data_IF_455959594037
#
_entry.id   IF_455959594037
#
_cell.length_a   1.000
_cell.length_b   1.000
_cell.length_c   1.000
_cell.angle_alpha   90.00
_cell.angle_beta   90.00
_cell.angle_gamma   90.00
#
_symmetry.space_group_name_H-M   'P 1'
#
loop_
_entity.id
_entity.type
_entity.pdbx_description
1 polymer ?
#
# COMPACT_ATOMS: atom_id res chain seq x y z
N UNK A 1 19.43 122.59 56.46
CA UNK A 1 19.32 120.96 56.46
C UNK A 1 20.66 120.39 56.59
N UNK A 2 20.73 119.69 57.32
CA UNK A 2 22.49 119.44 57.62
C UNK A 2 22.12 117.52 57.04
N UNK A 3 22.71 116.94 55.75
CA UNK A 3 22.94 115.80 56.08
C UNK A 3 23.93 115.08 56.56
N UNK A 4 23.54 114.29 57.31
CA UNK A 4 24.70 113.35 58.16
C UNK A 4 25.46 112.70 57.17
N UNK A 5 25.96 112.71 57.25
CA UNK A 5 27.58 111.39 56.40
C UNK A 5 26.79 110.57 56.46
N UNK A 6 26.96 109.72 58.05
CA UNK A 6 26.71 108.37 58.96
C UNK A 6 25.48 108.30 57.97
N UNK A 7 24.51 108.98 57.80
CA UNK A 7 23.03 108.07 57.34
C UNK A 7 23.24 108.16 55.87
N UNK A 8 24.05 108.55 54.71
CA UNK A 8 24.56 108.48 53.81
C UNK A 8 24.78 106.80 53.66
N UNK A 9 26.02 106.78 54.38
CA UNK A 9 26.65 105.41 54.35
C UNK A 9 25.78 104.11 54.85
N UNK A 10 25.38 104.37 55.97
CA UNK A 10 24.21 103.44 55.99
C UNK A 10 23.12 103.15 55.07
N UNK A 11 22.70 104.07 54.23
CA UNK A 11 21.70 103.77 53.11
C UNK A 11 22.21 103.10 52.28
N UNK A 12 23.48 103.46 51.89
CA UNK A 12 24.03 102.93 50.82
C UNK A 12 24.11 101.18 51.51
N UNK A 13 24.95 100.43 52.06
CA UNK A 13 24.99 99.31 53.09
C UNK A 13 23.73 98.68 52.94
N UNK A 14 22.57 99.27 53.45
CA UNK A 14 21.15 98.51 53.67
C UNK A 14 21.01 98.23 51.76
N UNK A 15 20.85 99.88 50.89
CA UNK A 15 20.42 98.99 49.45
C UNK A 15 21.55 98.02 49.15
N UNK A 16 22.58 97.99 49.35
CA UNK A 16 23.69 96.80 48.57
C UNK A 16 23.25 95.56 49.54
N UNK A 17 23.20 95.88 50.71
CA UNK A 17 22.43 94.67 50.97
C UNK A 17 20.91 93.82 50.72
N UNK A 18 19.93 94.81 50.31
CA UNK A 18 18.99 94.62 49.68
C UNK A 18 19.19 94.00 48.08
N UNK A 19 19.78 94.23 47.35
CA UNK A 19 19.79 94.30 45.84
C UNK A 19 20.81 92.61 45.91
N UNK A 20 21.97 92.63 46.99
CA UNK A 20 22.94 91.37 47.02
C UNK A 20 22.14 90.01 47.54
N UNK A 21 20.78 90.24 48.48
CA UNK A 21 19.88 89.42 49.09
C UNK A 21 19.11 89.12 47.96
N UNK A 22 18.28 90.21 46.50
CA UNK A 22 17.80 89.39 45.65
C UNK A 22 19.02 88.84 44.79
N UNK A 23 19.90 88.94 44.66
CA UNK A 23 20.31 88.96 43.47
C UNK A 23 20.94 87.28 43.81
N UNK A 24 21.11 86.93 45.50
CA UNK A 24 20.89 85.62 45.82
C UNK A 24 19.88 84.78 45.48
N UNK A 25 18.44 85.35 46.17
CA UNK A 25 17.09 84.52 45.60
C UNK A 25 17.09 84.29 44.44
N UNK A 26 17.68 85.16 43.53
CA UNK A 26 17.92 84.72 41.82
C UNK A 26 18.44 83.73 41.81
N UNK A 27 19.72 83.89 42.32
CA UNK A 27 20.67 82.58 41.69
C UNK A 27 20.07 81.44 42.18
N UNK A 28 19.32 81.01 43.85
CA UNK A 28 18.78 79.94 44.32
C UNK A 28 17.65 79.38 43.07
N UNK A 29 16.86 80.35 42.82
CA UNK A 29 16.30 79.89 42.40
C UNK A 29 16.21 79.21 40.63
N UNK A 30 17.10 79.99 40.19
CA UNK A 30 17.96 79.15 38.89
C UNK A 30 18.69 77.89 38.91
N UNK A 31 19.41 78.12 40.02
CA UNK A 31 19.97 76.20 40.47
C UNK A 31 18.55 75.37 41.01
N UNK A 32 17.66 75.76 41.50
CA UNK A 32 16.33 75.03 41.68
C UNK A 32 15.76 74.28 40.33
N UNK A 33 15.88 75.59 39.44
CA UNK A 33 15.16 74.92 38.13
C UNK A 33 16.40 74.16 37.00
N UNK A 34 17.99 74.57 37.33
CA UNK A 34 18.71 73.48 36.96
C UNK A 34 18.83 72.31 37.73
N UNK A 35 18.67 71.86 38.60
CA UNK A 35 18.57 70.72 38.95
C UNK A 35 17.61 69.60 38.54
N UNK A 36 16.29 70.83 38.22
CA UNK A 36 15.12 70.25 37.63
C UNK A 36 15.55 69.41 36.48
N UNK A 37 16.28 70.35 35.49
CA UNK A 37 17.01 70.27 33.90
C UNK A 37 18.02 68.47 34.14
N UNK A 38 18.82 68.39 35.25
CA UNK A 38 19.48 67.26 35.90
C UNK A 38 18.80 66.45 35.46
N UNK A 39 16.91 66.03 35.80
CA UNK A 39 16.71 64.84 36.04
C UNK A 39 16.05 64.65 34.57
N UNK A 40 16.63 65.52 33.30
CA UNK A 40 16.27 65.05 32.13
C UNK A 40 17.43 64.18 31.70
N UNK A 41 18.72 64.46 32.10
CA UNK A 41 20.00 63.38 31.42
C UNK A 41 19.93 62.63 31.97
N UNK A 42 19.01 61.69 32.91
CA UNK A 42 18.93 60.22 33.05
C UNK A 42 18.13 59.59 32.26
N UNK A 43 17.20 59.97 31.97
CA UNK A 43 16.36 59.86 30.29
C UNK A 43 17.08 59.51 29.45
N UNK A 44 18.02 60.45 28.91
CA UNK A 44 18.98 60.29 27.73
C UNK A 44 19.42 58.89 27.87
N UNK A 45 20.48 58.55 28.89
CA UNK A 45 20.86 57.25 29.38
C UNK A 45 20.09 56.34 29.19
N UNK A 46 18.80 56.22 29.57
CA UNK A 46 17.78 54.91 29.69
C UNK A 46 17.60 55.18 28.57
N UNK A 47 16.99 55.98 27.40
CA UNK A 47 16.24 55.96 26.08
C UNK A 47 18.03 55.03 25.44
N UNK A 48 18.94 55.67 25.52
CA UNK A 48 20.23 54.81 24.74
C UNK A 48 20.30 53.52 24.74
N UNK A 49 20.01 53.21 26.44
CA UNK A 49 20.23 51.74 26.69
C UNK A 49 18.90 51.41 26.15
N UNK A 50 17.70 51.42 25.83
CA UNK A 50 16.34 50.83 25.27
C UNK A 50 16.70 50.96 23.75
N UNK A 51 17.36 52.15 22.98
CA UNK A 51 17.84 51.72 22.05
C UNK A 51 18.90 50.61 21.32
N UNK A 52 19.68 50.62 22.31
CA UNK A 52 20.26 49.30 21.99
C UNK A 52 19.97 47.82 22.27
N UNK A 53 18.66 47.91 23.38
CA UNK A 53 17.80 46.72 23.52
C UNK A 53 17.08 46.52 22.37
N UNK A 54 16.37 47.45 21.51
CA UNK A 54 15.75 47.51 20.62
C UNK A 54 16.47 47.32 19.42
N UNK A 55 17.25 47.19 19.16
CA UNK A 55 18.64 47.17 17.84
C UNK A 55 18.65 45.25 17.97
N UNK A 56 19.04 44.96 19.09
CA UNK A 56 19.62 43.45 19.99
C UNK A 56 18.33 42.89 19.34
N UNK A 57 16.86 43.17 20.17
CA UNK A 57 15.52 42.54 20.04
C UNK A 57 15.66 42.34 18.29
N UNK A 58 15.86 43.43 17.29
CA UNK A 58 15.48 43.59 16.31
C UNK A 58 16.25 42.74 15.18
N UNK A 59 17.44 42.65 15.23
CA UNK A 59 18.64 41.16 15.39
C UNK A 59 17.81 40.10 15.39
N UNK A 60 17.57 39.99 16.65
CA UNK A 60 17.13 38.44 16.98
C UNK A 60 16.21 37.82 16.46
N UNK A 61 14.72 38.77 15.77
CA UNK A 61 14.06 38.68 15.30
C UNK A 61 13.81 38.62 13.62
N UNK A 62 15.18 38.65 13.13
CA UNK A 62 15.53 38.83 11.48
C UNK A 62 15.86 37.98 11.63
N UNK A 63 16.74 37.13 12.64
CA UNK A 63 17.43 36.11 12.58
C UNK A 63 16.55 34.59 12.79
N UNK A 64 15.81 34.91 13.27
CA UNK A 64 14.14 33.77 14.10
C UNK A 64 13.56 33.49 12.53
N UNK A 65 13.51 34.83 11.90
CA UNK A 65 12.82 34.84 10.06
C UNK A 65 13.61 34.30 9.44
N UNK A 66 14.58 34.31 9.11
CA UNK A 66 15.85 33.61 8.83
C UNK A 66 15.70 31.82 8.96
N UNK A 67 15.75 31.53 10.17
CA UNK A 67 15.62 30.24 10.55
C UNK A 67 14.37 29.51 10.17
N UNK A 68 13.07 30.23 10.54
CA UNK A 68 11.80 29.61 9.91
C UNK A 68 11.65 29.54 8.62
N UNK A 69 12.57 30.72 7.35
CA UNK A 69 12.55 30.44 6.19
C UNK A 69 13.04 28.91 5.57
N UNK A 70 14.30 28.88 5.97
CA UNK A 70 14.87 27.86 5.98
C UNK A 70 14.43 26.33 6.63
N UNK A 71 13.25 26.52 7.20
CA UNK A 71 12.94 25.31 7.90
C UNK A 71 11.57 25.19 7.05
N UNK A 72 11.10 25.81 6.08
CA UNK A 72 10.04 26.23 5.21
C UNK A 72 10.30 25.70 3.96
N UNK A 73 11.71 25.73 3.67
CA UNK A 73 12.27 25.50 2.86
C UNK A 73 12.40 23.84 2.96
N UNK A 74 13.04 23.35 3.87
CA UNK A 74 13.49 21.99 3.99
C UNK A 74 12.04 21.02 4.21
N UNK A 75 10.60 21.88 4.59
CA UNK A 75 9.81 21.15 4.24
C UNK A 75 9.36 20.93 3.29
N UNK A 76 9.36 22.21 2.65
CA UNK A 76 8.69 22.44 0.77
C UNK A 76 9.37 20.91 0.13
N UNK A 77 11.16 21.09 0.64
CA UNK A 77 11.79 19.36 -0.27
C UNK A 77 11.48 17.92 0.36
N UNK A 78 11.09 17.96 1.59
CA UNK A 78 10.34 16.98 1.65
C UNK A 78 9.34 16.51 1.62
N UNK A 79 8.26 17.53 1.23
CA UNK A 79 7.08 17.39 0.22
C UNK A 79 6.90 16.70 -1.01
N UNK A 80 8.09 17.72 -1.70
CA UNK A 80 8.61 17.12 -2.76
C UNK A 80 8.73 15.47 -3.19
N UNK A 81 9.40 15.15 -2.23
CA UNK A 81 10.03 13.94 -2.00
C UNK A 81 9.06 13.01 -1.81
N UNK A 82 8.48 13.33 -1.20
CA UNK A 82 7.26 12.64 -1.06
C UNK A 82 6.33 12.33 -1.72
N UNK A 83 5.85 13.04 -2.78
CA UNK A 83 4.96 13.23 -4.24
C UNK A 83 5.79 12.67 -5.09
N UNK A 84 7.13 12.83 -5.14
CA UNK A 84 8.01 11.71 -6.06
C UNK A 84 7.89 10.30 -5.85
N UNK A 85 7.93 9.79 -4.03
CA UNK A 85 7.81 8.48 -3.73
C UNK A 85 6.29 8.08 -4.00
N UNK A 86 5.25 8.69 -3.58
CA UNK A 86 3.70 8.11 -4.10
C UNK A 86 3.88 7.86 -5.36
N UNK A 87 4.09 8.78 -6.34
CA UNK A 87 3.97 8.42 -7.86
C UNK A 87 5.00 6.69 -8.18
N UNK A 88 6.00 6.95 -7.95
CA UNK A 88 6.94 5.47 -7.88
C UNK A 88 6.18 4.61 -6.79
N UNK A 89 5.61 4.34 -6.22
CA UNK A 89 4.35 3.41 -5.77
C UNK A 89 3.41 3.47 -6.21
N UNK A 90 2.77 4.37 -6.83
CA UNK A 90 1.31 4.13 -7.75
C UNK A 90 2.17 2.91 -8.88
N UNK A 91 3.01 3.55 -9.35
CA UNK A 91 3.62 2.78 -10.77
C UNK A 91 4.17 1.48 -10.47
N UNK A 92 4.36 1.06 -9.24
CA UNK A 92 4.65 -0.31 -8.99
C UNK A 92 3.74 -1.14 -8.84
N UNK A 93 2.43 -0.11 -7.83
CA UNK A 93 1.40 -0.85 -8.13
C UNK A 93 0.81 -1.42 -9.16
N UNK A 94 0.49 -0.24 -10.25
CA UNK A 94 0.05 -0.56 -11.63
C UNK A 94 1.01 -2.26 -12.44
N UNK A 95 2.23 -1.97 -11.89
CA UNK A 95 3.36 -2.89 -12.50
C UNK A 95 2.81 -4.67 -11.83
N UNK A 96 2.44 -4.65 -10.28
CA UNK A 96 1.87 -5.37 -9.27
C UNK A 96 0.63 -6.28 -10.03
N UNK A 97 -0.71 -5.06 -10.49
CA UNK A 97 -1.20 -5.46 -10.47
C UNK A 97 -1.50 -6.24 -11.95
N UNK A 98 -0.39 -5.92 -13.35
CA UNK A 98 -0.23 -6.80 -14.31
C UNK A 98 0.44 -7.47 -14.23
N UNK A 99 1.18 -8.03 -13.37
CA UNK A 99 1.72 -9.05 -12.42
C UNK A 99 0.56 -10.39 -12.27
N UNK A 100 0.00 -9.57 -11.59
CA UNK A 100 -1.32 -10.55 -10.91
C UNK A 100 -2.03 -11.27 -11.90
N UNK A 101 -2.40 -10.45 -13.23
CA UNK A 101 -3.55 -10.52 -14.08
C UNK A 101 -2.81 -11.86 -14.95
N UNK A 102 -1.55 -11.52 -14.99
CA UNK A 102 -0.33 -12.84 -15.56
C UNK A 102 -1.12 -14.08 -15.23
N UNK A 103 -0.64 -13.93 -13.58
CA UNK A 103 -0.53 -14.92 -12.53
C UNK A 103 -1.89 -15.82 -12.67
N UNK A 104 -3.01 -15.03 -12.73
CA UNK A 104 -4.45 -15.31 -13.13
C UNK A 104 -4.81 -16.19 -14.50
N UNK A 105 -4.04 -15.52 -15.26
CA UNK A 105 -4.08 -15.95 -16.70
C UNK A 105 -3.23 -17.24 -16.64
N UNK A 106 -2.28 -17.28 -16.27
CA UNK A 106 -1.30 -18.28 -16.25
C UNK A 106 -2.23 -19.94 -15.41
N UNK A 107 -2.84 -19.19 -14.22
CA UNK A 107 -3.33 -20.01 -13.32
C UNK A 107 -4.67 -20.89 -14.31
N UNK A 108 -5.69 -19.88 -14.86
CA UNK A 108 -6.81 -20.60 -15.73
C UNK A 108 -5.93 -21.74 -16.92
N UNK A 109 -5.04 -20.93 -17.69
CA UNK A 109 -4.40 -21.72 -18.45
C UNK A 109 -3.81 -23.16 -17.55
N UNK A 110 -2.75 -23.29 -16.58
CA UNK A 110 -2.67 -24.70 -15.37
C UNK A 110 -4.18 -25.54 -15.25
N UNK A 111 -5.22 -24.55 -14.95
CA UNK A 111 -6.22 -25.50 -14.69
C UNK A 111 -7.12 -26.39 -15.80
N UNK A 112 -6.93 -25.29 -17.34
CA UNK A 112 -7.10 -26.65 -18.68
C UNK A 112 -6.03 -27.56 -19.24
N UNK A 113 -4.96 -26.77 -19.38
CA UNK A 113 -4.08 -27.95 -19.63
C UNK A 113 -3.20 -29.12 -18.97
N UNK A 114 -4.12 -29.14 -17.48
CA UNK A 114 -3.62 -30.13 -16.37
C UNK A 114 -4.58 -31.21 -16.37
N UNK A 115 -5.63 -30.49 -17.26
CA UNK A 115 -6.72 -31.97 -17.30
C UNK A 115 -6.25 -33.44 -17.60
N UNK A 116 -6.30 -34.12 -16.88
CA UNK A 116 -5.85 -35.77 -17.14
C UNK A 116 -6.28 -36.24 -18.52
N UNK A 117 -5.67 -37.02 -19.74
CA UNK A 117 -6.33 -36.96 -20.67
C UNK A 117 -7.24 -38.93 -20.49
N UNK A 118 -7.08 -39.59 -19.71
CA UNK A 118 -7.67 -40.75 -19.60
C UNK A 118 -8.30 -40.82 -17.59
N UNK A 119 -8.71 -41.60 -17.56
CA UNK A 119 -8.99 -42.47 -16.20
C UNK A 119 -7.93 -43.02 -15.42
N UNK A 120 -6.89 -43.74 -16.26
CA UNK A 120 -5.67 -43.88 -15.59
C UNK A 120 -5.19 -43.30 -15.13
N UNK A 121 -5.31 -41.99 -15.80
CA UNK A 121 -4.17 -40.76 -15.13
C UNK A 121 -4.84 -40.02 -14.14
N UNK A 122 -6.12 -40.08 -14.12
CA UNK A 122 -7.09 -39.46 -12.93
C UNK A 122 -6.36 -40.32 -11.43
N UNK A 123 -6.37 -42.09 -11.62
CA UNK A 123 -7.01 -42.58 -10.17
C UNK A 123 -5.01 -42.05 -10.11
N UNK A 124 -4.27 -42.08 -11.17
CA UNK A 124 -2.39 -42.17 -10.51
C UNK A 124 -2.46 -40.54 -9.82
N UNK A 125 -3.21 -39.58 -10.44
CA UNK A 125 -3.66 -38.24 -9.88
C UNK A 125 -3.80 -38.11 -8.35
N UNK A 126 -5.22 -38.78 -8.53
CA UNK A 126 -6.44 -38.14 -7.16
C UNK A 126 -6.73 -39.20 -6.50
N UNK A 127 -6.37 -40.62 -7.06
CA UNK A 127 -7.68 -41.31 -6.92
C UNK A 127 -8.86 -41.43 -7.43
N UNK A 128 -9.43 -42.64 -7.49
CA UNK A 128 -11.02 -42.75 -8.53
C UNK A 128 -12.08 -42.97 -7.25
N UNK A 129 -13.07 -42.26 -7.43
CA UNK A 129 -14.02 -42.47 -6.29
C UNK A 129 -15.03 -42.70 -7.43
N UNK A 130 -16.04 -44.09 -7.34
CA UNK A 130 -16.61 -44.37 -8.52
C UNK A 130 -18.17 -43.86 -8.36
N UNK A 131 -18.03 -42.70 -7.51
CA UNK A 131 -19.33 -41.63 -7.64
C UNK A 131 -18.95 -40.46 -7.63
N UNK A 132 -18.23 -40.57 -8.61
CA UNK A 132 -17.91 -38.86 -8.62
C UNK A 132 -17.55 -39.12 -10.24
N UNK A 133 -17.61 -37.64 -10.78
CA UNK A 133 -17.60 -37.48 -11.99
C UNK A 133 -15.96 -36.45 -12.23
N UNK A 134 -15.59 -36.87 -13.11
CA UNK A 134 -13.81 -36.22 -13.69
C UNK A 134 -14.29 -35.21 -14.97
N UNK A 135 -13.30 -34.78 -14.97
CA UNK A 135 -13.08 -33.73 -15.95
C UNK A 135 -11.78 -33.88 -17.02
N UNK A 136 -12.25 -34.95 -18.22
CA UNK A 136 -11.06 -35.33 -18.98
C UNK A 136 -10.49 -34.80 -20.34
N UNK A 137 -9.34 -34.26 -20.66
CA UNK A 137 -9.11 -34.06 -21.71
C UNK A 137 -8.24 -35.13 -23.09
N UNK A 138 -8.68 -35.52 -23.89
CA UNK A 138 -8.24 -36.99 -24.30
C UNK A 138 -7.45 -36.57 -25.13
N UNK A 139 -7.46 -35.22 -25.82
CA UNK A 139 -6.84 -34.48 -26.93
C UNK A 139 -5.51 -33.29 -26.73
N UNK A 140 -5.96 -33.01 -25.30
CA UNK A 140 -5.25 -31.94 -24.96
C UNK A 140 -5.51 -30.46 -25.30
N UNK A 141 -4.90 -29.37 -24.79
CA UNK A 141 -5.50 -28.40 -25.05
C UNK A 141 -5.54 -27.60 -26.01
N UNK A 142 -6.89 -27.14 -26.70
CA UNK A 142 -7.01 -26.08 -28.06
C UNK A 142 -7.17 -27.39 -29.11
N UNK A 143 -7.19 -28.91 -28.51
CA UNK A 143 -7.26 -29.85 -30.12
C UNK A 143 -8.28 -30.17 -30.04
N UNK A 144 -8.95 -31.10 -31.28
CA UNK A 144 -10.16 -31.44 -31.76
C UNK A 144 -11.52 -31.88 -30.58
N UNK A 145 -11.29 -32.17 -29.23
CA UNK A 145 -12.54 -32.51 -28.20
C UNK A 145 -12.34 -31.55 -27.02
N UNK A 146 -13.51 -30.96 -26.98
CA UNK A 146 -13.37 -29.91 -25.45
C UNK A 146 -13.05 -31.00 -24.31
N UNK A 147 -12.63 -30.56 -23.36
CA UNK A 147 -12.76 -31.27 -22.14
C UNK A 147 -13.82 -31.72 -21.53
N UNK A 148 -14.36 -32.98 -21.33
CA UNK A 148 -15.29 -33.36 -21.39
C UNK A 148 -15.85 -34.12 -19.55
N UNK A 149 -16.97 -34.13 -18.94
CA UNK A 149 -17.24 -35.34 -17.81
C UNK A 149 -17.17 -36.44 -18.24
N UNK A 150 -16.66 -37.67 -17.72
CA UNK A 150 -16.44 -38.80 -17.20
C UNK A 150 -16.83 -39.33 -16.00
N UNK A 151 -17.63 -40.40 -15.87
CA UNK A 151 -17.60 -41.30 -14.86
C UNK A 151 -16.35 -42.15 -15.05
N UNK A 152 -15.74 -42.10 -13.85
CA UNK A 152 -14.28 -43.47 -14.03
C UNK A 152 -14.51 -44.42 -13.25
N UNK A 153 -15.05 -45.66 -14.12
CA UNK A 153 -14.96 -46.65 -13.30
C UNK A 153 -14.12 -47.80 -13.12
N UNK A 154 -13.33 -48.25 -11.48
CA UNK A 154 -12.28 -48.98 -11.38
C UNK A 154 -12.71 -49.68 -11.19
N UNK A 155 -14.18 -50.39 -10.97
CA UNK A 155 -14.87 -51.32 -10.45
C UNK A 155 -14.69 -52.38 -11.83
N UNK A 156 -13.53 -52.85 -12.68
CA UNK A 156 -13.74 -53.44 -13.37
C UNK A 156 -13.82 -55.09 -12.67
N UNK A 157 -14.97 -55.73 -12.39
CA UNK A 157 -16.00 -56.76 -12.06
C UNK A 157 -14.83 -57.93 -12.41
N UNK A 158 -14.22 -57.73 -10.90
CA UNK A 158 -13.17 -58.81 -10.45
C UNK A 158 -13.52 -59.86 -11.12
N UNK A 159 -14.58 -60.62 -11.53
CA UNK A 159 -14.83 -62.06 -11.94
C UNK A 159 -14.23 -62.88 -12.86
N UNK A 160 -13.39 -62.16 -13.48
CA UNK A 160 -12.14 -63.18 -14.23
C UNK A 160 -10.60 -63.27 -13.65
N UNK A 161 -10.73 -63.80 -13.01
CA UNK A 161 -8.98 -64.11 -12.24
C UNK A 161 -7.73 -64.22 -13.12
N UNK A 162 -7.76 -64.29 -14.20
CA UNK A 162 -6.76 -63.70 -14.95
C UNK A 162 -6.11 -62.36 -15.40
N UNK A 163 -6.50 -61.26 -15.43
CA UNK A 163 -6.35 -60.41 -15.52
C UNK A 163 -4.83 -60.03 -14.67
N UNK A 164 -4.04 -59.07 -15.15
CA UNK A 164 -2.84 -58.59 -14.59
C UNK A 164 -2.82 -57.70 -13.76
N UNK A 165 -2.60 -56.90 -12.07
CA UNK A 165 -3.22 -56.04 -11.15
C UNK A 165 -3.32 -54.84 -11.69
N UNK A 166 -2.57 -55.00 -12.79
CA UNK A 166 -2.18 -53.41 -13.42
C UNK A 166 -3.62 -53.42 -14.61
N UNK A 167 -4.04 -54.28 -15.35
CA UNK A 167 -5.08 -54.41 -16.57
C UNK A 167 -6.52 -54.04 -15.62
N UNK A 168 -7.31 -53.19 -16.44
CA UNK A 168 -8.55 -52.77 -15.57
C UNK A 168 -9.68 -53.17 -15.91
N UNK A 169 -9.76 -53.63 -17.44
CA UNK A 169 -10.62 -54.47 -18.22
C UNK A 169 -10.35 -55.07 -19.04
N UNK A 170 -10.54 -56.18 -19.33
CA UNK A 170 -10.40 -57.24 -20.69
C UNK A 170 -9.74 -56.40 -21.26
N UNK A 171 -10.00 -55.23 -22.07
CA UNK A 171 -9.37 -55.20 -23.40
C UNK A 171 -8.14 -54.82 -23.43
N UNK A 172 -7.71 -54.38 -21.85
CA UNK A 172 -5.74 -54.44 -21.32
C UNK A 172 -5.52 -55.65 -21.33
N UNK A 173 -5.77 -56.25 -21.74
CA UNK A 173 -5.09 -57.92 -21.07
C UNK A 173 -4.58 -58.43 -22.96
N UNK A 174 -2.81 -58.25 -22.77
CA UNK A 174 -2.30 -58.47 -23.48
C UNK A 174 -1.73 -59.78 -23.55
N UNK A 175 -2.98 -60.66 -24.22
CA UNK A 175 -2.86 -62.17 -23.48
C UNK A 175 -3.29 -62.77 -25.44
N UNK A 176 -3.54 -62.50 -26.48
CA UNK A 176 -3.93 -62.46 -27.15
C UNK A 176 -5.01 -63.67 -27.37
N UNK A 177 -5.76 -63.48 -26.14
CA UNK A 177 -6.95 -64.64 -26.04
C UNK A 177 -8.35 -63.08 -26.27
N UNK A 178 -9.31 -63.54 -27.01
CA UNK A 178 -10.27 -62.54 -27.01
C UNK A 178 -11.25 -63.18 -25.97
N UNK A 179 -11.44 -61.41 -25.39
CA UNK A 179 -11.94 -61.27 -23.68
C UNK A 179 -13.76 -60.56 -24.19
N UNK A 180 -14.65 -60.31 -23.57
CA UNK A 180 -15.34 -60.20 -23.41
C UNK A 180 -15.94 -58.95 -22.29
N UNK A 181 -16.14 -58.15 -21.81
CA UNK A 181 -16.93 -57.24 -20.94
C UNK A 181 -18.44 -56.87 -21.09
N UNK A 182 -19.23 -57.60 -20.71
CA UNK A 182 -20.47 -57.53 -20.79
C UNK A 182 -21.67 -56.97 -19.84
N UNK A 183 -22.58 -56.29 -19.87
CA UNK A 183 -23.66 -56.08 -18.71
C UNK A 183 -24.37 -55.30 -19.41
N UNK A 184 -25.61 -54.40 -18.51
CA UNK A 184 -26.40 -53.53 -18.35
C UNK A 184 -25.80 -52.26 -17.75
N UNK A 185 -26.30 -51.14 -18.64
CA UNK A 185 -26.26 -49.98 -18.27
C UNK A 185 -27.49 -48.88 -17.71
N UNK A 186 -27.66 -49.37 -16.17
CA UNK A 186 -28.51 -49.93 -15.34
C UNK A 186 -29.05 -48.47 -14.48
N UNK A 187 -28.08 -47.37 -14.63
CA UNK A 187 -27.92 -45.86 -13.86
C UNK A 187 -28.60 -44.92 -15.09
N UNK A 188 -30.11 -44.55 -14.74
CA UNK A 188 -31.20 -43.56 -15.44
C UNK A 188 -29.82 -42.54 -15.72
N UNK A 189 -29.25 -41.86 -15.01
CA UNK A 189 -28.19 -40.66 -15.22
C UNK A 189 -27.23 -40.82 -16.12
N UNK A 190 -26.59 -41.81 -16.83
CA UNK A 190 -26.01 -42.27 -16.84
C UNK A 190 -26.76 -42.24 -18.59
N UNK A 191 -27.53 -41.52 -18.95
CA UNK A 191 -27.87 -41.88 -20.40
C UNK A 191 -28.40 -40.26 -20.89
N UNK A 192 -28.42 -40.25 -22.04
CA UNK A 192 -27.88 -41.28 -22.91
C UNK A 192 -26.84 -41.51 -22.99
N UNK A 193 -26.63 -43.15 -23.79
CA UNK A 193 -25.22 -42.90 -24.37
C UNK A 193 -24.57 -42.00 -25.48
N UNK A 194 -23.77 -41.29 -25.26
CA UNK A 194 -23.24 -39.91 -26.33
C UNK A 194 -21.81 -40.69 -27.00
N UNK A 195 -21.26 -41.42 -26.66
CA UNK A 195 -19.65 -42.15 -26.79
C UNK A 195 -19.55 -43.54 -26.34
N UNK A 196 -19.33 -44.32 -27.19
CA UNK A 196 -17.95 -45.73 -26.81
C UNK A 196 -16.80 -45.32 -27.05
N UNK A 197 -15.89 -45.43 -25.60
CA UNK A 197 -14.05 -45.80 -26.18
C UNK A 197 -13.82 -47.34 -25.65
N UNK A 198 -12.31 -47.58 -26.90
CA UNK A 198 -12.12 -49.05 -26.55
C UNK A 198 -10.58 -48.70 -26.35
N UNK A 199 -10.15 -48.95 -25.30
CA UNK A 199 -8.43 -49.00 -25.49
C UNK A 199 -7.88 -50.41 -25.93
N UNK A 200 -6.40 -49.95 -26.09
CA UNK A 200 -5.65 -51.05 -26.80
C UNK A 200 -6.19 -51.51 -28.13
N UNK A 201 -6.30 -50.54 -29.08
CA UNK A 201 -6.58 -51.27 -30.30
C UNK A 201 -6.04 -50.58 -31.55
N UNK A 202 -4.57 -50.08 -31.37
CA UNK A 202 -4.06 -49.49 -31.68
C UNK A 202 -2.89 -50.18 -33.08
N UNK A 203 -2.39 -51.78 -32.16
CA UNK A 203 -1.76 -52.54 -32.70
C UNK A 203 -1.86 -53.53 -33.83
N UNK A 204 -1.16 -53.97 -35.08
CA UNK A 204 -1.72 -54.41 -35.94
C UNK A 204 -2.35 -55.78 -35.94
N UNK A 205 -2.11 -56.36 -34.80
CA UNK A 205 -2.64 -57.74 -34.27
C UNK A 205 -4.55 -57.54 -33.24
N UNK A 206 -5.04 -56.22 -33.03
CA UNK A 206 -5.72 -55.74 -32.12
C UNK A 206 -6.78 -55.51 -32.92
N UNK A 207 -7.94 -56.62 -32.78
CA UNK A 207 -9.31 -56.47 -33.01
C UNK A 207 -10.20 -56.20 -31.97
N UNK A 208 -11.24 -55.57 -32.01
CA UNK A 208 -12.88 -55.23 -31.39
C UNK A 208 -13.96 -55.28 -31.90
N UNK A 209 -14.72 -55.80 -30.86
CA UNK A 209 -16.18 -55.72 -31.42
C UNK A 209 -17.08 -55.53 -30.20
N UNK A 210 -17.86 -54.74 -30.54
CA UNK A 210 -18.85 -54.25 -29.61
C UNK A 210 -20.51 -53.63 -30.59
N UNK A 211 -20.95 -54.28 -29.47
CA UNK A 211 -22.59 -53.82 -29.31
C UNK A 211 -23.29 -52.98 -28.28
N UNK A 212 -24.07 -51.81 -28.62
CA UNK A 212 -24.65 -51.30 -27.78
C UNK A 212 -26.52 -51.65 -27.72
N UNK A 213 -26.70 -52.10 -27.06
CA UNK A 213 -28.32 -52.59 -27.17
C UNK A 213 -29.04 -51.53 -27.16
N UNK A 214 -30.50 -51.81 -27.21
CA UNK A 214 -31.85 -51.29 -26.91
C UNK A 214 -31.78 -50.33 -25.26
N UNK A 215 -31.84 -48.96 -24.91
CA UNK A 215 -32.72 -48.68 -23.74
C UNK A 215 -33.83 -49.42 -23.94
N UNK A 216 -33.48 -50.70 -22.37
CA UNK A 216 -34.89 -51.37 -21.87
C UNK A 216 -35.21 -50.79 -20.84
N UNK A 217 -36.84 -50.51 -20.72
CA UNK A 217 -37.17 -49.89 -19.48
C UNK A 217 -37.91 -51.01 -18.73
N UNK A 218 -37.76 -51.54 -17.06
CA UNK A 218 -38.31 -52.41 -16.38
C UNK A 218 -39.68 -51.41 -15.80
N UNK A 219 -40.88 -52.26 -16.05
CA UNK A 219 -41.98 -51.50 -15.33
C UNK A 219 -42.12 -51.67 -13.34
#
# INVERSE_FOLDING_TARGET
MIIRPEAVKASYQEATSTVLGDQQHHVSSITDYLEETETCYKCDDEVASLKEVIANQSALLAQQAGQLAQQAGHLAQQAGHLAQQAGLISSLQSQMDSVVARVDSAEQFMNTCNAPSNCTEVAERSGINNQAFYVIDPDGPERGVLPMVVQCDVQGDKSDASLHPSDKCNCDANDYTWREDSGFLSHKDDLPVTQLRFGDTGDSGEEGYYTLGKLICYP
#
